data_IF_399131201250
#
_entry.id   IF_399131201250
#
_cell.length_a   1.000
_cell.length_b   1.000
_cell.length_c   1.000
_cell.angle_alpha   90.00
_cell.angle_beta   90.00
_cell.angle_gamma   90.00
#
_symmetry.space_group_name_H-M   'P 1'
#
loop_
_entity.id
_entity.type
_entity.pdbx_description
1 polymer ?
#
# COMPACT_ATOMS: atom_id res chain seq x y z
N UNK A 1 -4.59 25.67 22.14
CA UNK A 1 -4.99 24.22 21.85
C UNK A 1 -3.99 23.62 20.89
N UNK A 2 -3.38 22.38 21.50
CA UNK A 2 -2.14 21.83 20.06
C UNK A 2 -2.52 21.66 19.50
N UNK A 3 -2.04 21.67 17.82
CA UNK A 3 -2.41 20.93 16.69
C UNK A 3 -2.13 19.57 17.06
N UNK A 4 -2.81 18.86 16.68
CA UNK A 4 -2.61 17.22 16.62
C UNK A 4 -2.19 17.30 14.84
N UNK A 5 -0.66 17.00 15.42
CA UNK A 5 -0.22 16.53 14.16
C UNK A 5 -1.22 15.39 13.26
N UNK A 6 -1.63 15.60 11.86
CA UNK A 6 -2.01 14.54 10.76
C UNK A 6 -1.27 13.49 11.09
N UNK A 7 -2.20 12.18 11.58
CA UNK A 7 -1.31 10.70 11.49
C UNK A 7 -1.45 10.10 10.27
N UNK A 8 -0.22 9.92 9.46
CA UNK A 8 -0.41 8.83 8.53
C UNK A 8 -0.02 7.74 8.72
N UNK A 9 -0.83 6.92 8.11
CA UNK A 9 -0.12 5.47 7.69
C UNK A 9 0.66 5.36 6.19
N UNK A 10 1.74 4.86 6.54
CA UNK A 10 2.80 4.33 5.30
C UNK A 10 2.73 3.19 4.96
N UNK A 11 2.53 2.74 3.77
CA UNK A 11 1.88 1.61 3.23
C UNK A 11 3.38 1.18 3.00
N UNK A 12 3.43 -0.34 2.25
CA UNK A 12 4.57 -0.99 2.53
C UNK A 12 5.70 -0.36 1.20
N UNK A 13 5.03 -0.05 0.62
CA UNK A 13 5.56 0.61 -0.91
C UNK A 13 6.52 1.87 -0.37
N UNK A 14 6.34 2.62 0.85
CA UNK A 14 6.52 3.73 1.24
C UNK A 14 6.35 5.40 0.62
N UNK A 15 5.48 4.69 -0.17
CA UNK A 15 4.72 5.86 -1.79
C UNK A 15 2.93 6.40 -1.01
N UNK A 16 2.42 5.43 -0.67
CA UNK A 16 0.77 5.89 -0.36
C UNK A 16 0.98 6.32 0.72
N UNK A 17 0.32 7.60 1.40
CA UNK A 17 0.31 7.49 2.76
C UNK A 17 -1.32 8.00 3.16
N UNK A 18 -1.86 6.88 4.32
CA UNK A 18 -3.22 7.30 4.68
C UNK A 18 -3.87 7.97 5.58
N UNK A 19 -4.16 8.90 5.30
CA UNK A 19 -5.07 10.15 6.50
C UNK A 19 -5.84 9.13 7.62
N UNK A 20 -5.20 8.82 8.59
CA UNK A 20 -5.65 7.92 10.11
C UNK A 20 -6.87 9.30 10.60
N UNK A 21 -6.86 10.35 10.48
CA UNK A 21 -7.95 11.62 10.84
C UNK A 21 -8.86 11.47 9.91
N UNK A 22 -9.07 10.63 9.03
CA UNK A 22 -10.52 10.96 7.73
C UNK A 22 -11.40 9.44 8.84
N UNK A 23 -10.55 8.76 8.83
CA UNK A 23 -11.42 7.84 9.59
C UNK A 23 -12.46 7.74 9.99
N UNK A 24 -13.51 7.23 9.50
CA UNK A 24 -15.02 7.10 10.85
C UNK A 24 -14.86 6.04 11.69
N UNK A 25 -15.46 6.32 12.40
CA UNK A 25 -15.94 5.04 13.84
C UNK A 25 -15.94 3.85 13.64
N UNK A 26 -16.33 3.27 12.38
CA UNK A 26 -16.45 1.94 12.10
C UNK A 26 -14.83 1.51 11.31
N UNK A 27 -14.89 2.31 10.80
CA UNK A 27 -13.10 1.59 10.50
C UNK A 27 -11.90 2.22 11.42
N UNK A 28 -12.13 2.83 12.54
CA UNK A 28 -11.05 3.11 13.74
C UNK A 28 -11.58 1.90 14.45
N UNK A 29 -12.85 1.28 14.76
CA UNK A 29 -13.10 -0.01 15.76
C UNK A 29 -12.43 -0.97 14.85
N UNK A 30 -12.62 -1.53 13.45
CA UNK A 30 -12.44 -2.37 12.49
C UNK A 30 -10.60 -2.40 12.92
N UNK A 31 -10.19 -1.22 12.67
CA UNK A 31 -8.59 -1.11 12.30
C UNK A 31 -7.98 -1.40 13.86
N UNK A 32 -8.76 -1.05 14.90
CA UNK A 32 -8.36 -1.52 16.55
C UNK A 32 -8.20 -2.68 16.43
N UNK A 33 -9.16 -3.96 16.22
CA UNK A 33 -9.29 -4.91 16.60
C UNK A 33 -8.40 -6.08 15.48
N UNK A 34 -8.43 -5.55 14.26
CA UNK A 34 -7.25 -6.02 13.10
C UNK A 34 -5.55 -6.07 13.91
N UNK A 35 -5.40 -4.43 14.18
CA UNK A 35 -3.92 -4.28 14.88
C UNK A 35 -3.66 -5.16 15.84
N UNK A 36 -4.84 -5.23 16.84
CA UNK A 36 -4.39 -6.16 18.52
C UNK A 36 -4.28 -7.17 17.92
N UNK A 37 -5.00 -8.07 16.63
CA UNK A 37 -4.82 -8.68 16.12
C UNK A 37 -3.69 -9.74 15.77
N UNK A 38 -3.30 -8.55 14.89
CA UNK A 38 -1.89 -8.12 14.12
C UNK A 38 -0.58 -8.37 15.12
N UNK A 39 -0.79 -8.08 16.55
CA UNK A 39 0.55 -7.60 17.67
C UNK A 39 0.71 -9.11 18.06
N UNK A 40 -0.36 -10.27 17.72
CA UNK A 40 -0.23 -11.85 18.05
C UNK A 40 0.80 -12.52 17.65
N UNK A 41 1.20 -11.68 15.99
CA UNK A 41 2.47 -12.40 15.63
C UNK A 41 1.54 -14.04 14.62
N UNK A 42 0.05 -13.72 14.25
CA UNK A 42 -0.65 -14.87 13.48
C UNK A 42 0.16 -15.31 12.61
N UNK A 43 -0.46 -16.40 11.63
CA UNK A 43 0.64 -16.56 10.33
C UNK A 43 -0.49 -16.03 9.70
N UNK A 44 0.22 -16.04 8.18
CA UNK A 44 -0.30 -15.10 7.37
C UNK A 44 -1.55 -15.60 7.13
N UNK A 45 -2.19 -16.65 6.74
CA UNK A 45 -3.63 -17.02 6.43
C UNK A 45 -4.37 -16.77 7.86
N UNK A 46 -4.00 -17.60 9.19
CA UNK A 46 -5.15 -16.87 10.24
C UNK A 46 -5.11 -15.63 10.11
N UNK A 47 -4.07 -14.61 9.58
CA UNK A 47 -4.61 -12.99 9.49
C UNK A 47 -5.36 -12.70 8.67
N UNK A 48 -5.01 -13.52 7.08
CA UNK A 48 -6.53 -13.33 6.21
C UNK A 48 -7.65 -13.13 6.51
N UNK A 49 -7.81 -14.77 6.94
CA UNK A 49 -9.27 -15.05 7.54
C UNK A 49 -9.49 -14.11 8.62
N UNK A 50 -9.27 -13.88 9.62
CA UNK A 50 -9.17 -12.87 10.76
C UNK A 50 -9.90 -11.93 9.93
N UNK A 51 -8.97 -10.78 9.79
CA UNK A 51 -9.30 -10.03 9.30
C UNK A 51 -10.70 -9.49 8.02
N UNK A 52 -10.51 -10.59 7.11
CA UNK A 52 -11.68 -10.96 6.51
C UNK A 52 -13.24 -10.76 6.94
N UNK A 53 -13.06 -11.75 7.88
CA UNK A 53 -14.10 -11.95 9.15
C UNK A 53 -14.49 -10.33 9.81
N UNK A 54 -13.71 -9.36 10.16
CA UNK A 54 -14.00 -8.67 10.96
C UNK A 54 -14.54 -7.33 9.64
N UNK A 55 -13.85 -7.55 8.71
CA UNK A 55 -14.70 -6.47 7.61
C UNK A 55 -16.00 -7.08 6.88
N UNK A 56 -16.20 -7.83 7.46
CA UNK A 56 -17.61 -8.52 6.92
C UNK A 56 -18.43 -7.93 8.64
N UNK A 57 -18.07 -8.32 9.95
CA UNK A 57 -18.41 -7.58 11.20
C UNK A 57 -18.91 -6.37 10.93
N UNK A 58 -18.10 -5.39 10.32
CA UNK A 58 -17.67 -4.03 10.72
C UNK A 58 -18.61 -3.44 9.59
N UNK A 59 -19.15 -3.97 8.31
CA UNK A 59 -19.39 -3.85 7.29
C UNK A 59 -18.37 -2.87 6.52
N UNK A 60 -16.91 -3.18 6.11
CA UNK A 60 -15.58 -2.22 5.80
C UNK A 60 -15.98 -2.71 4.32
N UNK A 61 -16.03 -1.66 3.51
CA UNK A 61 -15.61 -1.41 1.78
C UNK A 61 -14.53 -1.84 1.55
N UNK A 62 -14.43 -2.44 0.50
CA UNK A 62 -13.07 -2.92 0.14
C UNK A 62 -11.93 -1.77 -0.29
N UNK A 63 -12.67 -0.98 -0.56
CA UNK A 63 -11.76 0.08 -1.75
C UNK A 63 -11.99 1.01 -0.02
N UNK A 64 -11.76 0.56 1.29
CA UNK A 64 -11.84 1.75 2.08
C UNK A 64 -10.41 2.25 2.75
N UNK A 65 -9.91 3.32 3.10
CA UNK A 65 -8.64 3.48 4.02
C UNK A 65 -8.16 2.55 4.58
N UNK A 66 -9.04 2.20 6.02
CA UNK A 66 -9.30 0.71 6.64
C UNK A 66 -8.66 -0.45 6.11
N UNK A 67 -9.73 -0.94 5.26
CA UNK A 67 -9.19 -2.40 4.43
C UNK A 67 -8.15 -2.17 3.83
N UNK A 68 -7.63 -0.80 2.91
CA UNK A 68 -5.78 -0.93 2.85
C UNK A 68 -4.69 -1.26 3.73
N UNK A 69 -5.48 -0.88 4.89
CA UNK A 69 -4.30 -0.81 5.61
C UNK A 69 -4.27 -2.40 6.17
N UNK A 70 -5.43 -2.67 6.46
CA UNK A 70 -5.67 -4.25 6.65
C UNK A 70 -4.72 -5.09 5.77
N UNK A 71 -5.33 -4.93 4.67
CA UNK A 71 -4.34 -5.52 3.31
C UNK A 71 -2.66 -5.52 3.33
N UNK A 72 -2.37 -4.02 3.34
CA UNK A 72 -1.16 -4.05 3.60
C UNK A 72 -0.41 -4.75 5.14
N UNK A 73 -1.21 -4.57 6.31
CA UNK A 73 -0.91 -5.49 7.42
C UNK A 73 -0.42 -7.06 6.77
N UNK A 74 -1.81 -7.68 6.24
CA UNK A 74 -2.02 -8.88 5.86
C UNK A 74 -0.50 -9.25 4.62
N UNK A 75 0.14 -8.48 3.86
CA UNK A 75 1.12 -8.64 2.65
C UNK A 75 2.51 -8.41 3.58
N UNK A 76 2.93 -7.55 5.00
CA UNK A 76 3.91 -7.91 5.49
C UNK A 76 4.34 -9.32 6.10
N UNK A 77 3.25 -9.72 6.68
CA UNK A 77 3.00 -10.97 7.20
C UNK A 77 3.44 -11.78 6.17
N UNK A 78 2.49 -11.97 5.04
CA UNK A 78 3.36 -12.47 3.99
C UNK A 78 4.59 -12.45 3.54
N UNK A 79 5.20 -11.32 3.17
CA UNK A 79 6.48 -11.26 2.67
C UNK A 79 7.68 -11.56 3.74
N UNK A 80 7.13 -11.58 5.54
CA UNK A 80 8.11 -11.48 6.56
C UNK A 80 8.14 -13.26 6.41
N UNK A 81 7.24 -13.85 6.08
CA UNK A 81 7.00 -15.45 5.71
C UNK A 81 7.68 -16.00 4.59
N UNK A 82 8.11 -15.27 3.54
CA UNK A 82 8.31 -15.73 2.25
C UNK A 82 7.13 -16.07 1.23
N UNK A 83 5.77 -15.94 1.82
CA UNK A 83 4.64 -16.24 0.82
C UNK A 83 4.17 -15.16 -0.16
N UNK A 84 4.41 -13.91 0.35
CA UNK A 84 4.17 -12.97 -0.49
C UNK A 84 5.62 -12.21 -1.32
N UNK A 85 5.51 -11.91 -2.18
CA UNK A 85 6.79 -11.09 -2.71
C UNK A 85 7.31 -9.55 -2.77
N UNK A 86 8.16 -9.63 -2.09
CA UNK A 86 8.90 -8.13 -2.24
C UNK A 86 8.31 -6.57 -2.90
N UNK A 87 7.56 -5.39 -2.58
CA UNK A 87 6.93 -4.42 -3.71
C UNK A 87 7.99 -4.25 -4.68
N UNK A 88 7.47 -4.05 -6.30
CA UNK A 88 9.23 -3.90 -6.66
C UNK A 88 8.25 -2.74 -7.44
N UNK A 89 9.14 -2.23 -8.56
CA UNK A 89 9.17 -0.52 -8.97
C UNK A 89 7.53 -0.66 -9.62
N UNK A 90 7.21 -2.09 -10.39
CA UNK A 90 5.16 -1.64 -11.30
C UNK A 90 4.31 -1.77 -9.71
N UNK A 91 4.95 -2.05 -8.71
CA UNK A 91 3.89 -2.17 -7.38
C UNK A 91 4.15 -0.81 -7.27
N UNK A 92 4.91 0.05 -7.11
CA UNK A 92 4.98 1.64 -6.96
C UNK A 92 4.47 2.18 -8.53
N UNK A 93 4.64 2.20 -9.36
CA UNK A 93 3.93 2.72 -10.70
C UNK A 93 2.56 2.60 -10.20
N UNK A 94 1.65 1.02 -10.42
CA UNK A 94 0.47 1.01 -9.75
C UNK A 94 -0.08 2.22 -8.70
N UNK A 95 0.60 2.28 -7.55
CA UNK A 95 0.46 3.21 -6.49
C UNK A 95 0.25 4.50 -6.97
N UNK A 96 1.40 5.35 -7.42
CA UNK A 96 0.96 6.57 -8.33
C UNK A 96 -0.09 6.65 -8.86
N UNK A 97 -0.31 5.64 -9.49
CA UNK A 97 -0.92 5.71 -10.83
C UNK A 97 -2.65 5.90 -9.88
N UNK A 98 -2.78 4.95 -9.02
CA UNK A 98 -4.27 4.67 -8.05
C UNK A 98 -4.05 6.50 -7.35
N UNK A 99 -3.59 7.00 -7.00
CA UNK A 99 -3.31 8.03 -6.03
C UNK A 99 -3.79 9.43 -6.97
N UNK A 100 -3.17 8.83 -7.63
CA UNK A 100 -3.96 10.46 -8.67
C UNK A 100 -4.47 10.44 -9.81
N UNK A 101 -4.79 9.14 -10.39
CA UNK A 101 -6.00 8.96 -11.49
C UNK A 101 -6.71 7.90 -11.17
N UNK A 102 -7.16 7.77 -10.48
CA UNK A 102 -8.30 6.59 -9.61
C UNK A 102 -8.35 5.25 -10.21
N UNK A 103 -7.42 5.40 -11.78
CA UNK A 103 -7.43 4.04 -12.51
C UNK A 103 -6.35 4.27 -13.21
N UNK A 104 -6.29 2.98 -13.57
CA UNK A 104 -5.13 2.70 -14.90
C UNK A 104 -5.60 3.44 -16.24
N UNK A 105 -7.22 3.04 -16.41
CA UNK A 105 -7.47 4.11 -17.54
C UNK A 105 -7.90 5.44 -17.78
N UNK A 106 -8.08 6.05 -16.64
CA UNK A 106 -7.82 7.17 -16.51
C UNK A 106 -6.27 7.63 -16.86
N UNK A 107 -5.60 7.46 -16.47
CA UNK A 107 -4.12 7.35 -16.20
C UNK A 107 -4.12 7.86 -17.78
N UNK A 108 -4.11 6.80 -18.55
CA UNK A 108 -3.69 6.31 -19.92
C UNK A 108 -4.48 7.47 -20.55
N UNK A 109 -5.86 7.90 -20.23
CA UNK A 109 -6.76 8.90 -21.26
C UNK A 109 -6.00 10.02 -20.97
N UNK A 110 -6.00 10.22 -19.55
CA UNK A 110 -5.39 11.53 -19.31
C UNK A 110 -3.29 11.93 -19.71
N UNK A 111 -2.65 11.13 -20.12
CA UNK A 111 -1.97 11.61 -20.16
C UNK A 111 -1.37 10.78 -21.55
N UNK A 112 -2.11 10.34 -22.22
CA UNK A 112 -2.32 9.65 -23.62
C UNK A 112 -1.16 8.92 -23.49
N UNK A 113 -0.37 8.09 -22.53
CA UNK A 113 -0.02 6.80 -22.21
C UNK A 113 -1.14 5.84 -23.27
N UNK A 114 -0.45 4.54 -24.12
CA UNK A 114 -0.99 3.56 -24.35
C UNK A 114 -1.37 2.46 -23.58
N UNK A 115 -2.85 1.71 -23.55
CA UNK A 115 -2.77 0.84 -22.69
C UNK A 115 -1.90 -0.37 -22.84
N UNK A 116 -1.30 -0.57 -23.87
CA UNK A 116 -0.16 -1.68 -24.56
C UNK A 116 1.01 -1.35 -23.65
N UNK A 117 1.43 -0.03 -23.66
CA UNK A 117 2.67 0.29 -22.86
C UNK A 117 2.58 0.06 -21.93
N UNK A 118 1.93 0.68 -21.30
CA UNK A 118 1.75 0.16 -19.86
C UNK A 118 1.31 -1.22 -19.30
N UNK A 119 0.73 -2.35 -20.39
CA UNK A 119 0.44 -3.06 -19.95
C UNK A 119 2.20 -4.22 -20.56
N UNK A 120 2.82 -3.42 -20.86
CA UNK A 120 4.23 -3.70 -20.77
C UNK A 120 4.93 -3.57 -19.96
N UNK A 121 5.15 -2.64 -19.05
CA UNK A 121 5.94 -2.24 -18.43
C UNK A 121 5.74 -2.90 -17.13
N UNK A 122 3.93 -2.91 -16.00
CA UNK A 122 3.09 -3.94 -15.69
C UNK A 122 3.76 -5.69 -16.18
N UNK A 123 4.00 -5.36 -17.40
CA UNK A 123 4.05 -7.49 -17.22
C UNK A 123 6.03 -7.52 -17.39
N UNK A 124 6.91 -6.39 -16.83
CA UNK A 124 8.53 -6.25 -17.05
C UNK A 124 9.00 -6.56 -18.15
N UNK A 125 8.16 -6.29 -19.34
CA UNK A 125 8.78 -6.35 -20.59
C UNK A 125 8.91 -5.29 -21.48
N UNK A 126 8.67 -4.12 -20.88
CA UNK A 126 9.07 -2.45 -21.37
C UNK A 126 10.89 -2.56 -21.22
N UNK A 127 11.03 -1.03 -21.78
CA UNK A 127 12.78 -0.74 -21.91
C UNK A 127 12.71 0.54 -20.66
N UNK A 128 13.60 0.66 -20.14
CA UNK A 128 14.14 1.77 -19.41
C UNK A 128 13.31 3.14 -19.89
N UNK A 129 13.51 3.53 -21.08
CA UNK A 129 12.79 4.58 -21.95
C UNK A 129 11.60 4.43 -21.53
N UNK A 130 10.17 3.57 -22.00
CA UNK A 130 8.93 3.70 -21.31
C UNK A 130 9.10 3.90 -19.83
N UNK A 131 9.54 3.35 -18.97
CA UNK A 131 9.72 3.30 -17.73
C UNK A 131 9.76 5.10 -17.26
N UNK A 132 10.61 5.25 -18.02
CA UNK A 132 10.84 7.20 -17.48
C UNK A 132 9.83 8.00 -17.96
N UNK A 133 9.43 7.55 -19.25
CA UNK A 133 8.14 8.18 -19.92
C UNK A 133 7.23 8.20 -18.46
N UNK A 134 6.82 6.93 -18.27
CA UNK A 134 5.44 7.04 -17.22
C UNK A 134 5.54 7.87 -16.12
N UNK A 135 7.03 7.76 -15.45
CA UNK A 135 7.62 8.28 -14.39
C UNK A 135 7.46 10.07 -14.90
N UNK A 136 7.85 10.55 -15.66
CA UNK A 136 7.88 11.88 -16.04
C UNK A 136 6.02 12.16 -16.17
N UNK A 137 5.25 11.40 -16.62
CA UNK A 137 3.33 11.64 -16.48
C UNK A 137 3.04 11.57 -15.43
N UNK A 138 3.45 10.82 -14.70
CA UNK A 138 2.93 10.73 -13.17
C UNK A 138 3.63 11.81 -12.23
N UNK A 139 4.60 12.70 -12.74
CA UNK A 139 5.00 14.21 -12.15
C UNK A 139 6.13 13.40 -11.62
N UNK A 140 7.15 12.08 -11.32
CA UNK A 140 7.86 11.48 -10.70
C UNK A 140 9.27 11.46 -11.31
N UNK A 141 10.79 11.41 -10.47
CA UNK A 141 11.90 11.46 -11.18
C UNK A 141 12.05 9.32 -10.73
N UNK A 142 12.47 9.12 -11.76
CA UNK A 142 13.14 7.70 -12.15
C UNK A 142 14.32 7.46 -10.99
N UNK A 143 14.75 6.96 -9.96
CA UNK A 143 15.78 6.93 -9.44
C UNK A 143 16.40 5.74 -9.53
N UNK A 144 17.60 5.33 -10.06
CA UNK A 144 18.45 4.03 -9.90
C UNK A 144 19.45 3.55 -8.67
N UNK A 145 18.54 3.09 -7.47
CA UNK A 145 19.59 3.08 -6.76
C UNK A 145 20.41 1.04 -6.62
N UNK A 146 21.62 1.14 -6.15
CA UNK A 146 21.99 0.15 -6.06
C UNK A 146 21.50 -0.46 -4.90
N UNK A 147 20.95 -1.57 -4.47
CA UNK A 147 20.28 -2.25 -3.73
C UNK A 147 21.22 -2.45 -2.53
N UNK A 148 22.05 -1.90 -1.86
CA UNK A 148 22.39 -2.41 -0.54
C UNK A 148 22.19 -2.03 0.96
N UNK A 149 20.96 -2.10 1.04
CA UNK A 149 20.34 -2.61 1.97
C UNK A 149 18.83 -1.69 2.89
N UNK A 150 18.44 -1.03 2.49
CA UNK A 150 17.31 -0.45 2.89
C UNK A 150 16.30 -1.17 3.13
N UNK A 151 16.61 -2.39 4.03
CA UNK A 151 15.42 -3.48 4.19
C UNK A 151 14.94 -3.87 5.59
N UNK A 152 15.25 -2.27 6.19
CA UNK A 152 14.58 -2.57 7.56
C UNK A 152 13.02 -1.89 7.93
N UNK A 153 12.89 -1.02 7.01
CA UNK A 153 11.73 -0.38 6.88
C UNK A 153 10.05 -1.17 7.32
N UNK A 154 10.22 -2.36 6.41
CA UNK A 154 9.27 -2.68 5.51
C UNK A 154 8.62 -4.08 6.69
N UNK A 155 9.28 -3.99 8.06
CA UNK A 155 9.20 -5.28 8.89
C UNK A 155 7.77 -4.69 9.43
N UNK A 156 7.48 -6.25 9.90
CA UNK A 156 5.74 -6.20 10.78
C UNK A 156 5.48 -5.01 11.95
N UNK A 157 6.91 -4.90 13.00
CA UNK A 157 6.99 -4.38 13.84
C UNK A 157 7.10 -2.58 13.92
N UNK A 158 7.51 -2.65 12.32
CA UNK A 158 8.10 -0.59 11.95
C UNK A 158 5.96 -0.51 11.91
N UNK A 159 5.57 -1.30 11.43
CA UNK A 159 3.81 -1.50 11.16
C UNK A 159 3.43 -1.17 12.34
N UNK A 160 3.34 -1.78 13.41
CA UNK A 160 2.67 -1.20 14.80
C UNK A 160 2.88 -0.11 14.88
N UNK A 161 4.20 0.23 15.56
CA UNK A 161 5.25 1.23 15.40
C UNK A 161 4.44 2.65 15.13
N UNK A 162 4.37 2.48 14.08
CA UNK A 162 2.85 3.47 13.07
C UNK A 162 1.56 3.40 13.60
N UNK A 163 1.01 2.53 14.10
CA UNK A 163 -0.30 2.42 14.37
C UNK A 163 -0.17 2.33 16.13
N UNK A 164 0.68 2.65 16.49
CA UNK A 164 0.44 2.46 18.36
C UNK A 164 -0.19 3.96 19.16
N UNK A 165 -0.98 4.69 18.18
CA UNK A 165 -1.57 5.48 18.93
C UNK A 165 -3.07 5.77 18.06
N UNK A 166 -3.35 4.53 17.67
CA UNK A 166 -5.14 4.41 17.28
C UNK A 166 -6.23 4.56 18.63
#
# INVERSE_FOLDING_TARGET
>A
MAKKKPKFYETITGLRKIDLSKLDAKELAFLREVVEFYKTKPDWNEFANRRNLLRQKYQIEINSSAADIGYDLEARIGIAEGKVAMPNYQDQINDFIMEKFWSRDNFCRETNITTKMLAQVFAGKSTLGDIKLIARKLGCVLVLTHDSGTRTDMSPQKAIERLRRL
#
